data_IF_949951962056
#
_entry.id   IF_949951962056
#
_cell.length_a   1.000
_cell.length_b   1.000
_cell.length_c   1.000
_cell.angle_alpha   90.00
_cell.angle_beta   90.00
_cell.angle_gamma   90.00
#
_symmetry.space_group_name_H-M   'P 1'
#
loop_
_entity.id
_entity.type
_entity.pdbx_description
1 polymer ?
#
# COMPACT_ATOMS: atom_id res chain seq x y z
N UNK A 1 -4.08 14.66 -12.48
CA UNK A 1 -5.54 13.97 -12.79
C UNK A 1 -4.78 12.95 -12.45
N UNK A 2 -5.05 11.83 -11.85
CA UNK A 2 -3.68 10.65 -11.90
C UNK A 2 -5.33 9.86 -12.62
N UNK A 3 -4.82 9.44 -14.11
CA UNK A 3 -5.82 8.31 -14.60
C UNK A 3 -5.92 6.71 -13.43
N UNK A 4 -6.94 6.12 -13.67
CA UNK A 4 -6.91 4.51 -12.86
C UNK A 4 -6.21 4.00 -13.06
N UNK A 5 -5.31 3.67 -14.40
CA UNK A 5 -4.14 3.21 -14.56
C UNK A 5 -2.88 3.12 -13.86
N UNK A 6 -2.55 4.39 -13.93
CA UNK A 6 -1.22 5.10 -13.20
C UNK A 6 -1.42 4.94 -11.91
N UNK A 7 -2.64 5.06 -11.36
CA UNK A 7 -2.75 4.68 -9.75
C UNK A 7 -2.09 3.75 -9.07
N UNK A 8 -2.88 2.04 -10.61
CA UNK A 8 -2.62 0.53 -9.66
C UNK A 8 -0.79 0.34 -9.91
N UNK A 9 -0.66 0.90 -11.30
CA UNK A 9 1.21 1.05 -11.87
C UNK A 9 1.87 1.61 -10.57
N UNK A 10 1.81 2.72 -9.56
CA UNK A 10 1.65 3.17 -8.71
C UNK A 10 2.70 2.68 -7.92
N UNK A 11 0.57 2.28 -7.18
CA UNK A 11 0.86 1.17 -6.01
C UNK A 11 1.64 0.02 -5.95
N UNK A 12 1.67 -0.99 -7.29
CA UNK A 12 2.45 -1.96 -7.98
C UNK A 12 4.16 -1.28 -7.62
N UNK A 13 4.47 -0.33 -8.19
CA UNK A 13 6.09 0.34 -8.16
C UNK A 13 6.22 0.46 -6.56
N UNK A 14 5.51 1.04 -6.34
CA UNK A 14 5.99 1.69 -4.55
C UNK A 14 6.40 0.54 -3.66
N UNK A 15 5.31 -0.53 -3.86
CA UNK A 15 5.08 -1.73 -3.05
C UNK A 15 6.68 -2.39 -2.72
N UNK A 16 6.97 -3.06 -4.63
CA UNK A 16 7.90 -3.84 -4.79
C UNK A 16 9.03 -2.97 -4.90
N UNK A 17 9.22 -1.58 -5.04
CA UNK A 17 10.47 -1.52 -4.59
C UNK A 17 10.95 -0.34 -3.25
N UNK A 18 9.98 -0.15 -2.52
CA UNK A 18 10.36 0.29 -1.11
C UNK A 18 9.47 -0.59 0.30
N UNK A 19 8.42 -1.49 -0.26
CA UNK A 19 7.68 -2.58 0.64
C UNK A 19 7.81 -3.79 0.38
N UNK A 20 9.01 -4.58 -0.39
CA UNK A 20 9.43 -6.02 -0.62
C UNK A 20 9.34 -6.94 0.56
N UNK A 21 10.44 -6.33 1.73
CA UNK A 21 10.92 -6.67 2.37
C UNK A 21 9.76 -7.00 3.77
N UNK A 22 8.85 -6.40 3.72
CA UNK A 22 8.19 -5.68 4.54
C UNK A 22 6.80 -6.92 4.08
N UNK A 23 6.26 -6.93 2.79
CA UNK A 23 5.75 -8.29 2.49
C UNK A 23 5.91 -9.25 2.45
N UNK A 24 7.32 -9.96 2.35
CA UNK A 24 7.76 -10.67 3.09
C UNK A 24 7.75 -10.95 4.48
N UNK A 25 8.03 -10.24 5.34
CA UNK A 25 7.63 -10.57 6.53
C UNK A 25 6.33 -10.48 7.03
N UNK A 26 5.28 -10.26 6.33
CA UNK A 26 4.13 -10.20 6.73
C UNK A 26 3.60 -11.74 6.09
N UNK A 27 3.78 -12.07 5.33
CA UNK A 27 3.81 -13.67 4.53
C UNK A 27 4.19 -14.57 5.69
N UNK A 28 5.55 -14.72 6.06
CA UNK A 28 5.85 -15.56 7.69
C UNK A 28 5.18 -14.92 8.65
N UNK A 29 4.44 -14.00 9.15
CA UNK A 29 4.06 -13.80 9.93
C UNK A 29 2.50 -14.08 10.44
N UNK A 30 2.16 -14.67 8.99
CA UNK A 30 0.73 -14.84 8.65
C UNK A 30 0.06 -16.26 10.00
N UNK A 31 -1.12 -16.18 10.16
CA UNK A 31 -1.75 -14.72 10.42
C UNK A 31 -2.03 -13.95 11.34
N UNK A 32 -0.69 -14.65 12.30
CA UNK A 32 -0.84 -13.26 13.49
C UNK A 32 -0.91 -11.79 12.93
N UNK A 33 0.24 -11.31 11.50
CA UNK A 33 0.07 -9.79 11.16
C UNK A 33 -0.59 -9.73 9.84
N UNK A 34 -1.43 -9.37 9.40
CA UNK A 34 -2.84 -9.75 8.21
C UNK A 34 -2.36 -8.20 7.49
N UNK A 35 -1.96 -7.26 8.14
CA UNK A 35 -1.87 -5.80 7.17
C UNK A 35 -0.31 -5.07 6.91
N UNK A 36 -0.12 -4.60 6.04
CA UNK A 36 1.08 -3.87 5.58
C UNK A 36 0.73 -2.85 5.97
N UNK A 37 2.00 -2.07 7.17
CA UNK A 37 1.79 -0.94 7.15
C UNK A 37 2.82 0.31 6.35
N UNK A 38 2.27 0.98 5.71
CA UNK A 38 2.56 1.57 4.34
C UNK A 38 2.61 3.39 5.13
N UNK A 39 3.75 3.76 5.40
CA UNK A 39 3.62 5.28 5.79
C UNK A 39 3.30 6.80 4.93
N UNK A 40 2.57 7.55 5.52
CA UNK A 40 1.86 8.46 4.57
C UNK A 40 3.57 9.21 3.79
N UNK A 41 4.18 9.42 5.31
CA UNK A 41 5.22 10.13 5.02
C UNK A 41 6.34 9.44 3.93
N UNK A 42 6.27 8.32 3.96
CA UNK A 42 7.17 7.28 2.81
C UNK A 42 6.29 7.43 1.26
N UNK A 43 4.97 7.75 1.36
CA UNK A 43 4.16 7.99 0.08
C UNK A 43 4.47 9.55 -0.50
N UNK A 44 4.56 10.52 0.56
CA UNK A 44 4.89 11.84 0.31
C UNK A 44 5.79 11.95 -0.27
N UNK A 45 6.79 11.56 0.24
CA UNK A 45 8.68 11.63 -0.51
C UNK A 45 8.56 10.98 -1.61
N UNK A 46 7.70 9.84 -1.88
CA UNK A 46 7.93 9.15 -3.49
C UNK A 46 7.22 9.83 -4.36
N UNK A 47 6.17 10.56 -4.10
CA UNK A 47 5.38 11.27 -4.36
C UNK A 47 4.10 12.21 -4.01
N UNK A 48 4.41 13.74 -4.17
CA UNK A 48 3.38 14.49 -3.53
C UNK A 48 2.09 14.37 -3.84
N UNK A 49 1.22 14.64 -5.65
CA UNK A 49 0.24 14.44 -5.91
C UNK A 49 -0.26 13.05 -5.56
N UNK A 50 0.83 12.29 -4.95
CA UNK A 50 0.19 10.66 -5.15
C UNK A 50 -0.19 10.48 -4.01
N UNK A 51 0.42 11.35 -2.97
CA UNK A 51 0.07 11.09 -1.38
C UNK A 51 -1.40 11.79 -1.15
N UNK A 52 -1.53 13.53 -1.35
CA UNK A 52 -2.31 14.01 -1.77
C UNK A 52 -3.91 13.50 -2.42
N UNK A 53 -3.58 12.46 -3.81
CA UNK A 53 -4.43 12.31 -3.94
C UNK A 53 -5.32 10.73 -3.13
N UNK A 54 -4.25 10.13 -2.24
CA UNK A 54 -4.66 9.43 -1.21
C UNK A 54 -5.85 9.85 -0.27
N UNK A 55 -5.79 11.12 0.19
CA UNK A 55 -6.47 11.67 1.39
C UNK A 55 -7.68 12.22 0.15
N UNK A 56 -7.71 12.72 -0.78
CA UNK A 56 -8.89 13.17 -1.93
C UNK A 56 -9.98 12.16 -2.05
N UNK A 57 -9.39 10.65 -1.84
CA UNK A 57 -9.53 9.62 -2.77
C UNK A 57 -9.74 8.05 -2.10
N UNK A 58 -9.34 8.15 -1.02
CA UNK A 58 -9.36 6.95 -0.31
C UNK A 58 -9.72 5.18 -0.39
N UNK A 59 -11.11 5.51 -1.12
CA UNK A 59 -11.48 4.32 -1.33
C UNK A 59 -11.00 3.54 -2.33
N UNK A 60 -10.66 4.85 -3.51
CA UNK A 60 -10.48 4.08 -4.41
C UNK A 60 -8.64 3.79 -4.52
N UNK A 61 -7.40 4.47 -3.95
CA UNK A 61 -6.34 4.37 -3.42
C UNK A 61 -6.41 2.59 -2.59
N UNK A 62 -7.42 2.36 -1.28
CA UNK A 62 -7.39 1.29 -1.06
C UNK A 62 -7.88 0.31 -1.19
N UNK A 63 -8.46 0.13 -2.52
CA UNK A 63 -8.82 -0.96 -3.77
C UNK A 63 -7.76 -1.27 -4.03
N UNK A 64 -7.05 -0.12 -5.06
CA UNK A 64 -6.04 -0.55 -5.49
C UNK A 64 -4.52 -0.84 -5.00
N UNK A 65 -4.54 -0.40 -4.13
CA UNK A 65 -3.26 -0.59 -3.33
C UNK A 65 -3.37 -2.10 -2.42
N UNK A 66 -4.80 -2.47 -2.38
CA UNK A 66 -4.89 -3.83 -1.96
C UNK A 66 -4.90 -5.15 -2.70
N UNK A 67 -5.44 -4.53 -3.85
CA UNK A 67 -5.23 -5.08 -5.10
C UNK A 67 -3.55 -5.41 -5.54
N UNK A 68 -2.56 -4.45 -5.26
CA UNK A 68 -1.83 -4.41 -5.59
C UNK A 68 -0.36 -5.21 -4.90
N UNK A 69 -0.98 -5.11 -3.40
CA UNK A 69 -0.07 -6.19 -2.48
C UNK A 69 -0.44 -7.71 -2.42
N UNK A 70 -1.65 -7.84 -3.04
CA UNK A 70 -2.49 -9.08 -2.95
C UNK A 70 -1.48 -10.10 -4.28
N UNK A 71 -1.52 -9.28 -5.45
CA UNK A 71 -0.74 -10.00 -6.83
C UNK A 71 0.59 -9.91 -6.38
N UNK A 72 1.61 -8.89 -5.35
CA UNK A 72 2.63 -9.31 -5.07
C UNK A 72 2.67 -10.93 -4.02
N UNK A 73 1.79 -10.70 -3.58
CA UNK A 73 1.92 -12.14 -3.15
C UNK A 73 1.58 -13.42 -3.48
N UNK A 74 0.13 -13.26 -4.58
CA UNK A 74 0.13 -14.06 -5.62
C UNK A 74 1.26 -14.41 -6.34
N UNK A 75 2.13 -13.38 -6.96
CA UNK A 75 3.71 -13.84 -7.53
C UNK A 75 4.36 -14.63 -6.93
N UNK A 76 4.63 -14.59 -5.76
CA UNK A 76 5.60 -15.20 -4.80
C UNK A 76 4.70 -16.37 -4.11
N UNK A 77 3.55 -17.10 -4.88
CA UNK A 77 2.73 -18.14 -4.26
C UNK A 77 1.52 -18.52 -3.54
N UNK A 78 1.67 -17.23 -2.46
CA UNK A 78 0.78 -17.12 -1.41
C UNK A 78 -0.86 -16.45 -1.87
N UNK A 79 -0.79 -17.60 -2.39
CA UNK A 79 -2.44 -17.47 -3.03
C UNK A 79 -3.78 -17.20 -2.17
N UNK A 80 -3.36 -17.96 -0.85
CA UNK A 80 -4.38 -17.86 -0.22
C UNK A 80 -5.06 -16.78 0.92
N UNK A 81 -3.84 -16.05 0.90
CA UNK A 81 -3.15 -14.96 1.79
C UNK A 81 -4.30 -13.92 1.33
N UNK A 82 -5.11 -13.20 2.48
CA UNK A 82 -5.75 -11.85 2.06
C UNK A 82 -5.60 -10.83 2.93
N UNK A 83 -4.25 -10.22 2.87
CA UNK A 83 -3.80 -9.04 3.64
C UNK A 83 -4.71 -7.52 2.86
N UNK A 84 -4.23 -6.69 3.33
CA UNK A 84 -5.09 -5.29 3.27
C UNK A 84 -3.98 -4.23 3.57
N UNK A 85 -3.63 -3.47 2.94
CA UNK A 85 -2.68 -2.24 3.46
C UNK A 85 -3.28 -1.19 4.52
N UNK A 86 -2.71 -0.65 5.43
CA UNK A 86 -3.32 0.23 6.20
C UNK A 86 -2.12 1.42 5.90
N UNK A 87 -2.16 2.24 5.58
CA UNK A 87 -1.88 3.82 5.68
C UNK A 87 -1.83 4.39 7.69
N UNK A 88 -0.47 4.44 7.79
CA UNK A 88 -0.33 5.23 8.78
C UNK A 88 0.31 6.31 8.44
N UNK A 89 0.83 7.41 9.95
CA UNK A 89 1.74 8.55 9.84
C UNK A 89 0.65 9.51 8.98
N UNK A 90 -1.07 9.49 9.51
CA UNK A 90 -1.70 10.83 8.30
C UNK A 90 -1.30 12.01 8.72
N UNK A 91 -1.50 12.94 8.06
CA UNK A 91 -1.27 14.32 8.50
C UNK A 91 -1.96 14.75 9.92
N UNK A 92 -3.03 14.18 9.33
CA UNK A 92 -4.57 14.21 10.42
C UNK A 92 -3.90 13.74 11.56
N UNK A 93 -3.46 13.13 12.13
CA UNK A 93 -2.33 12.15 13.37
C UNK A 93 -1.61 12.98 14.19
N UNK A 94 -1.01 14.21 13.46
CA UNK A 94 -0.21 14.97 13.48
C UNK A 94 -0.94 16.59 14.75
N UNK A 95 -2.39 16.62 14.44
CA UNK A 95 -2.69 17.62 14.85
C UNK A 95 -3.33 16.96 16.50
N UNK A 96 -2.36 17.44 17.36
CA UNK A 96 -2.32 17.23 18.82
C UNK A 96 -1.82 18.85 19.42
#
# INVERSE_FOLDING_TARGET
MLQEFDLAARWTSMIQDLYAEAVHNLAQKWPDEQSLEVSYRIIEGFDDEFAQNIIAHPDLHFQAANQALRQFLQDEGYSSMYPFVRIVHLPSDQIR
#
